data_IF_422473171937
#
_entry.id   IF_422473171937
#
_cell.length_a   1.000
_cell.length_b   1.000
_cell.length_c   1.000
_cell.angle_alpha   90.00
_cell.angle_beta   90.00
_cell.angle_gamma   90.00
#
_symmetry.space_group_name_H-M   'P 1'
#
loop_
_entity.id
_entity.type
_entity.pdbx_description
1 polymer ?
#
# COMPACT_ATOMS: atom_id res chain seq x y z
N UNK A 1 -23.48 32.54 10.25
CA UNK A 1 -23.03 31.18 10.13
C UNK A 1 -22.33 30.72 9.18
N UNK A 2 -21.50 30.87 9.78
CA UNK A 2 -20.03 30.77 8.32
C UNK A 2 -19.60 29.66 7.96
N UNK A 3 -19.33 29.05 6.69
CA UNK A 3 -18.44 27.81 6.31
C UNK A 3 -17.21 28.09 6.55
N UNK A 4 -16.30 27.56 7.35
CA UNK A 4 -15.10 27.68 7.90
C UNK A 4 -14.79 26.93 6.76
N UNK A 5 -14.38 28.09 5.74
CA UNK A 5 -13.19 27.17 4.35
C UNK A 5 -11.62 26.95 5.04
N UNK A 6 -11.37 25.59 5.11
CA UNK A 6 -9.80 25.46 5.58
C UNK A 6 -9.01 25.89 4.50
N UNK A 7 -8.59 27.29 4.17
CA UNK A 7 -7.79 27.51 3.53
C UNK A 7 -6.11 27.62 3.94
N UNK A 8 -5.88 27.19 3.50
CA UNK A 8 -3.84 27.17 3.87
C UNK A 8 -3.25 27.18 5.45
N UNK A 9 -2.91 25.53 5.35
CA UNK A 9 -1.36 25.36 6.17
C UNK A 9 -0.36 24.61 5.27
N UNK A 10 0.90 25.31 5.53
CA UNK A 10 2.10 24.86 4.84
C UNK A 10 2.23 23.39 5.44
N UNK A 11 2.60 22.43 4.76
CA UNK A 11 2.71 21.06 4.90
C UNK A 11 4.27 20.99 5.40
N UNK A 12 5.00 21.07 6.18
CA UNK A 12 6.51 20.50 6.86
C UNK A 12 6.85 19.64 7.81
N UNK A 13 7.15 18.66 7.48
CA UNK A 13 7.90 17.68 8.50
C UNK A 13 7.39 16.74 8.55
N UNK A 14 8.19 15.46 7.92
CA UNK A 14 8.26 13.80 8.46
C UNK A 14 7.32 12.90 7.99
N UNK A 15 7.07 12.11 7.24
CA UNK A 15 6.96 10.91 6.89
C UNK A 15 8.44 9.94 6.69
N UNK A 16 9.13 10.28 5.96
CA UNK A 16 10.24 9.76 5.67
C UNK A 16 11.13 8.84 7.02
N UNK A 17 10.86 9.26 7.88
CA UNK A 17 11.87 9.06 8.91
C UNK A 17 11.26 7.83 9.80
N UNK A 18 9.82 7.83 9.73
CA UNK A 18 8.92 6.42 10.26
C UNK A 18 9.09 5.24 9.62
N UNK A 19 9.29 4.92 8.69
CA UNK A 19 9.77 3.65 7.72
C UNK A 19 10.80 3.27 7.78
N UNK A 20 11.87 4.06 7.61
CA UNK A 20 13.32 3.57 7.61
C UNK A 20 13.43 3.35 9.33
N UNK A 21 12.72 4.09 10.38
CA UNK A 21 13.25 3.17 11.69
C UNK A 21 12.39 2.08 11.74
N UNK A 22 11.24 1.85 11.05
CA UNK A 22 10.91 0.26 11.29
C UNK A 22 11.71 -0.69 10.40
N UNK A 23 12.28 -0.19 9.83
CA UNK A 23 13.27 -1.27 9.07
C UNK A 23 14.82 -1.50 9.19
N UNK A 24 15.45 -0.44 10.00
CA UNK A 24 16.23 -0.39 11.19
C UNK A 24 16.41 -0.54 12.27
N UNK A 25 16.35 -1.56 13.50
CA UNK A 25 16.54 -0.92 14.87
C UNK A 25 17.56 -0.34 15.77
N UNK A 26 18.88 -0.21 14.96
CA UNK A 26 19.87 0.41 14.95
C UNK A 26 20.38 1.72 14.96
N UNK A 27 19.44 2.46 14.08
CA UNK A 27 19.76 3.54 14.26
C UNK A 27 19.07 4.66 14.83
N UNK A 28 19.87 6.04 15.45
CA UNK A 28 19.77 6.38 16.48
C UNK A 28 19.24 8.14 15.19
N UNK A 29 18.49 8.98 15.67
CA UNK A 29 17.36 10.00 15.04
C UNK A 29 18.06 10.84 14.71
N UNK A 30 19.78 11.00 14.37
CA UNK A 30 20.50 12.57 14.00
C UNK A 30 20.87 12.66 12.19
N UNK A 31 20.09 12.19 11.84
CA UNK A 31 20.83 12.34 10.28
C UNK A 31 19.87 12.58 9.33
N UNK A 32 19.01 12.95 9.28
CA UNK A 32 17.68 12.95 8.22
C UNK A 32 17.36 14.32 7.64
N UNK A 33 18.26 14.81 6.59
CA UNK A 33 17.75 16.09 6.39
C UNK A 33 16.92 15.95 4.78
N UNK A 34 15.89 15.02 4.64
CA UNK A 34 15.65 14.76 3.50
C UNK A 34 13.98 15.27 3.15
N UNK A 35 13.44 16.34 2.61
CA UNK A 35 12.38 16.40 2.58
C UNK A 35 11.33 16.22 1.27
N UNK A 36 10.47 14.74 1.94
CA UNK A 36 9.96 14.43 0.86
C UNK A 36 8.80 14.99 0.81
N UNK A 37 7.71 15.78 0.04
CA UNK A 37 6.47 16.35 -0.50
C UNK A 37 5.72 15.35 -0.27
N UNK A 38 4.60 15.66 -0.02
CA UNK A 38 3.85 15.15 0.06
C UNK A 38 3.86 13.38 -0.11
N UNK A 39 4.35 12.77 0.80
CA UNK A 39 5.01 11.52 0.62
C UNK A 39 3.54 10.69 -0.14
N UNK A 40 3.48 9.50 -1.00
CA UNK A 40 2.40 8.69 -0.94
C UNK A 40 2.27 6.95 -1.16
N UNK A 41 3.49 6.79 -1.17
CA UNK A 41 3.99 5.70 -1.31
C UNK A 41 5.54 4.95 -0.79
N UNK A 42 5.67 4.03 -0.21
CA UNK A 42 7.11 3.65 -0.10
C UNK A 42 7.23 1.90 0.14
N UNK A 43 8.19 1.44 -0.54
CA UNK A 43 9.00 -0.09 -0.36
C UNK A 43 9.72 -0.02 -0.25
N UNK A 44 10.64 -1.27 -0.04
CA UNK A 44 12.13 -1.33 -0.07
C UNK A 44 12.27 -2.42 -0.69
N UNK A 45 13.96 -2.56 -0.82
CA UNK A 45 14.25 -3.61 -2.25
C UNK A 45 15.12 -4.96 -0.93
N UNK A 46 15.29 -4.65 0.33
CA UNK A 46 16.11 -5.50 1.17
C UNK A 46 17.54 -4.15 2.04
N UNK A 47 18.17 -3.83 1.09
CA UNK A 47 19.13 -2.39 1.23
C UNK A 47 18.81 -1.03 0.69
N UNK A 48 17.49 -0.67 0.37
CA UNK A 48 17.37 0.54 0.41
C UNK A 48 15.65 0.85 1.02
N UNK A 49 15.16 1.89 1.26
CA UNK A 49 13.85 2.54 1.48
C UNK A 49 13.63 3.24 0.39
N UNK A 50 12.34 3.17 -0.85
CA UNK A 50 12.48 4.10 -1.57
C UNK A 50 10.76 4.39 -1.47
N UNK A 51 11.22 5.81 -1.39
CA UNK A 51 9.60 6.52 -1.35
C UNK A 51 9.63 7.57 -2.64
N UNK A 52 8.15 7.62 -3.05
CA UNK A 52 7.32 8.78 -3.35
C UNK A 52 6.57 9.40 -3.17
N UNK A 53 7.73 11.15 -3.66
CA UNK A 53 7.48 12.18 -3.02
C UNK A 53 6.51 12.92 -4.03
N UNK A 54 5.44 13.02 -3.64
CA UNK A 54 4.06 13.55 -5.20
C UNK A 54 4.19 14.89 -5.33
N UNK A 55 4.83 15.78 -4.02
CA UNK A 55 4.52 17.43 -4.39
C UNK A 55 5.95 17.48 -5.22
N UNK A 56 6.99 16.75 -4.91
CA UNK A 56 8.25 17.33 -5.98
C UNK A 56 8.36 16.55 -6.92
N UNK A 57 7.34 15.52 -7.38
CA UNK A 57 7.77 14.54 -8.93
C UNK A 57 8.92 13.62 -8.61
N UNK A 58 8.77 13.48 -7.90
CA UNK A 58 10.38 12.27 -7.38
C UNK A 58 10.13 10.70 -6.64
N UNK A 59 11.29 9.59 -7.24
CA UNK A 59 11.27 8.68 -6.07
C UNK A 59 12.99 9.00 -5.49
N UNK A 60 12.25 9.22 -4.07
CA UNK A 60 13.62 9.24 -3.11
C UNK A 60 14.11 7.92 -2.96
N UNK A 61 15.49 7.22 -2.95
CA UNK A 61 16.23 6.80 -2.17
C UNK A 61 17.05 6.64 -1.54
N UNK A 62 16.83 5.83 -0.14
CA UNK A 62 17.31 6.04 1.17
C UNK A 62 18.27 4.21 1.36
N UNK A 63 19.36 4.33 2.19
CA UNK A 63 20.05 3.51 2.90
C UNK A 63 18.97 2.87 3.81
N UNK A 64 18.87 1.69 3.64
CA UNK A 64 18.60 0.96 4.96
C UNK A 64 19.37 1.47 6.24
N UNK A 65 20.45 0.74 6.12
CA UNK A 65 21.63 0.82 6.75
C UNK A 65 21.80 2.18 8.03
N UNK A 66 21.65 3.16 7.00
CA UNK A 66 22.04 4.30 7.67
C UNK A 66 20.97 5.46 7.93
N UNK A 67 19.56 5.17 7.24
CA UNK A 67 18.40 5.94 6.89
C UNK A 67 19.44 7.41 5.36
N UNK A 68 20.49 7.53 5.17
CA UNK A 68 21.06 8.36 4.22
C UNK A 68 20.40 8.70 2.80
N UNK A 69 20.11 9.71 2.80
CA UNK A 69 19.92 9.89 1.05
C UNK A 69 20.92 9.08 0.53
N UNK A 70 20.15 8.30 -0.49
CA UNK A 70 21.44 8.06 -1.60
C UNK A 70 21.00 8.50 -2.89
N UNK A 71 19.97 9.08 -3.46
CA UNK A 71 19.44 9.58 -4.46
C UNK A 71 17.94 10.66 -4.54
N UNK A 72 18.00 11.35 -5.56
CA UNK A 72 16.31 11.98 -5.84
C UNK A 72 16.32 11.41 -7.17
N UNK A 73 15.19 10.93 -7.85
CA UNK A 73 15.07 10.40 -9.02
C UNK A 73 13.77 10.97 -9.52
N UNK A 74 13.85 11.85 -10.43
CA UNK A 74 12.66 12.24 -10.95
C UNK A 74 11.47 11.42 -12.01
N UNK A 75 10.26 11.11 -12.04
CA UNK A 75 9.71 10.74 -12.54
C UNK A 75 8.15 11.25 -12.98
N UNK A 76 7.09 10.45 -13.78
CA UNK A 76 5.62 11.51 -14.14
C UNK A 76 5.02 12.30 -12.70
N UNK A 77 4.32 13.17 -12.77
CA UNK A 77 3.63 13.70 -12.26
C UNK A 77 2.55 12.94 -10.63
N UNK A 78 3.32 13.48 -9.86
CA UNK A 78 2.03 13.13 -8.65
C UNK A 78 2.30 11.31 -8.20
N UNK A 79 3.43 10.82 -8.03
CA UNK A 79 3.84 9.30 -8.02
C UNK A 79 3.19 9.37 -6.81
N UNK A 80 2.08 8.12 -6.66
CA UNK A 80 1.25 7.65 -5.82
C UNK A 80 1.61 6.07 -5.37
N UNK A 81 1.89 5.48 -6.41
CA UNK A 81 2.36 4.04 -5.33
C UNK A 81 3.93 3.06 -6.46
N UNK A 82 4.45 2.85 -5.57
CA UNK A 82 5.33 1.82 -5.67
C UNK A 82 5.50 0.25 -5.53
N UNK A 83 5.81 -0.14 -6.45
CA UNK A 83 6.08 -1.59 -6.18
C UNK A 83 7.85 -2.06 -7.06
N UNK A 84 7.98 -2.65 -6.13
CA UNK A 84 9.21 -3.69 -6.59
C UNK A 84 9.20 -5.24 -7.70
N UNK A 85 10.07 -5.38 -8.70
CA UNK A 85 10.28 -6.25 -9.01
C UNK A 85 11.22 -7.11 -8.97
N UNK A 86 11.89 -6.81 -7.63
CA UNK A 86 13.53 -7.62 -7.31
C UNK A 86 14.67 -6.24 -8.03
N UNK A 87 14.90 -5.88 -9.56
CA UNK A 87 15.64 -5.65 -10.34
C UNK A 87 15.54 -4.02 -10.36
N UNK A 88 13.97 -4.07 -10.56
CA UNK A 88 13.34 -2.42 -10.56
C UNK A 88 12.48 -2.06 -9.69
N UNK A 89 12.19 -0.54 -9.40
CA UNK A 89 11.29 -0.27 -8.70
C UNK A 89 10.41 0.54 -10.02
N UNK A 90 8.78 0.05 -9.87
CA UNK A 90 7.57 1.09 -10.89
C UNK A 90 7.29 1.76 -9.85
N UNK A 91 6.99 2.85 -10.54
CA UNK A 91 6.17 4.31 -9.91
C UNK A 91 5.34 4.75 -10.77
N UNK A 92 3.57 4.41 -10.12
CA UNK A 92 2.42 5.12 -10.83
C UNK A 92 2.17 5.96 -10.80
N UNK A 93 2.32 7.34 -12.23
CA UNK A 93 2.62 8.66 -11.65
C UNK A 93 0.92 9.00 -12.32
N UNK A 94 0.70 9.50 -11.40
CA UNK A 94 -0.99 9.07 -11.42
C UNK A 94 -1.70 10.46 -12.21
N UNK A 95 -0.76 11.95 -12.22
CA UNK A 95 -1.62 12.76 -13.19
C UNK A 95 -0.76 12.81 -14.24
N UNK A 96 0.22 12.00 -14.77
CA UNK A 96 1.23 12.05 -16.01
C UNK A 96 -0.08 10.58 -16.62
N UNK A 97 -0.32 9.76 -15.98
CA UNK A 97 -0.98 8.86 -16.56
C UNK A 97 -0.39 7.64 -16.93
N UNK A 98 0.90 7.53 -16.37
CA UNK A 98 2.07 6.45 -16.67
C UNK A 98 2.94 5.91 -15.27
N UNK A 99 3.51 4.44 -16.25
CA UNK A 99 4.41 4.01 -15.23
C UNK A 99 5.69 4.11 -15.47
N UNK A 100 6.44 4.87 -14.58
CA UNK A 100 7.83 4.68 -14.69
C UNK A 100 8.77 3.47 -14.18
N UNK A 101 9.68 2.94 -14.56
CA UNK A 101 10.54 1.70 -14.25
C UNK A 101 11.81 2.49 -14.01
N UNK A 102 12.66 2.35 -13.02
CA UNK A 102 13.63 2.41 -12.03
C UNK A 102 14.83 1.10 -12.43
N UNK A 103 15.84 1.64 -12.28
CA UNK A 103 16.72 0.48 -12.16
C UNK A 103 16.78 0.63 -10.40
N UNK A 104 16.84 -0.74 -9.55
CA UNK A 104 16.79 -0.04 -8.11
C UNK A 104 18.10 0.01 -8.05
N UNK A 105 19.22 -0.38 -8.37
CA UNK A 105 20.50 -0.98 -8.14
C UNK A 105 21.00 0.83 -7.81
N UNK A 106 20.72 1.81 -9.20
CA UNK A 106 21.12 3.01 -9.14
C UNK A 106 20.18 3.96 -9.34
N UNK A 107 18.51 3.79 -9.49
CA UNK A 107 17.85 4.74 -9.53
C UNK A 107 17.83 5.11 -11.34
N UNK A 108 18.50 4.37 -11.76
CA UNK A 108 18.67 5.19 -13.33
C UNK A 108 17.09 5.07 -13.79
N UNK A 109 16.58 5.69 -14.85
CA UNK A 109 15.37 5.69 -15.36
C UNK A 109 15.18 4.65 -16.62
N UNK A 110 15.23 3.41 -16.34
CA UNK A 110 14.91 2.21 -17.68
C UNK A 110 13.48 3.44 -18.56
N UNK A 111 12.80 2.93 -18.25
CA UNK A 111 11.14 3.44 -19.37
C UNK A 111 10.39 4.18 -18.06
N UNK A 112 9.35 4.99 -19.44
CA UNK A 112 8.18 5.34 -19.09
C UNK A 112 7.12 4.86 -20.11
N UNK A 113 6.08 4.19 -19.50
CA UNK A 113 4.91 3.87 -20.13
C UNK A 113 3.72 4.50 -20.13
N UNK A 114 2.54 4.58 -20.70
CA UNK A 114 1.34 4.96 -20.98
C UNK A 114 0.39 3.84 -20.40
N UNK A 115 -0.44 4.12 -19.61
CA UNK A 115 -1.17 3.36 -18.90
C UNK A 115 -2.60 4.29 -19.07
N UNK A 116 -3.32 3.44 -18.05
CA UNK A 116 -5.21 4.53 -18.09
C UNK A 116 -4.78 5.23 -17.31
N UNK A 117 -6.18 5.86 -17.05
CA UNK A 117 -6.37 7.67 -16.16
C UNK A 117 -6.04 7.28 -14.80
N UNK A 118 -5.12 8.16 -14.50
CA UNK A 118 -5.15 8.22 -12.80
C UNK A 118 -4.65 7.00 -11.82
N UNK A 119 -3.38 6.39 -12.62
CA UNK A 119 -2.93 5.00 -11.88
C UNK A 119 -2.89 5.10 -10.43
N UNK A 120 -3.56 4.38 -9.37
CA UNK A 120 -2.68 4.83 -8.36
C UNK A 120 -2.42 3.21 -7.49
N UNK A 121 -2.36 2.26 -8.05
CA UNK A 121 -2.27 0.69 -7.56
C UNK A 121 -1.23 0.15 -8.74
N UNK A 122 -0.32 -0.91 -7.89
CA UNK A 122 0.79 -1.54 -8.62
C UNK A 122 0.72 -2.81 -7.83
N UNK A 123 0.65 -3.95 -8.54
CA UNK A 123 1.15 -5.30 -8.31
C UNK A 123 1.70 -6.18 -9.51
N UNK A 124 3.10 -6.71 -8.80
CA UNK A 124 3.94 -7.41 -9.28
C UNK A 124 3.72 -9.08 -9.59
N UNK A 125 3.34 -9.83 -10.21
CA UNK A 125 3.11 -11.48 -10.23
C UNK A 125 4.07 -12.58 -10.60
N UNK A 126 5.28 -11.56 -10.65
CA UNK A 126 6.02 -12.26 -10.69
C UNK A 126 6.70 -12.45 -11.92
N UNK A 127 6.29 -11.77 -13.36
CA UNK A 127 6.39 -11.69 -14.87
C UNK A 127 6.23 -9.96 -15.31
N UNK A 128 4.92 -9.45 -14.57
CA UNK A 128 4.33 -8.97 -15.34
C UNK A 128 3.78 -7.78 -14.21
N UNK A 129 3.45 -6.41 -14.69
CA UNK A 129 3.11 -5.44 -13.58
C UNK A 129 1.70 -4.97 -14.04
N UNK A 130 1.02 -5.01 -12.67
CA UNK A 130 -0.58 -4.95 -13.41
C UNK A 130 -0.78 -3.77 -12.63
N UNK A 131 -1.56 -2.45 -12.97
CA UNK A 131 -1.79 -1.13 -12.79
C UNK A 131 -3.27 -0.79 -12.37
N UNK A 132 -3.99 -0.49 -11.48
CA UNK A 132 -4.68 -0.04 -11.57
C UNK A 132 -5.29 1.30 -12.28
N UNK A 133 -5.95 1.71 -12.95
CA UNK A 133 -6.37 2.30 -13.59
C UNK A 133 -7.59 3.77 -12.79
N UNK A 134 -7.82 4.24 -11.74
CA UNK A 134 -8.60 4.64 -11.23
C UNK A 134 -9.83 5.56 -11.74
N UNK A 135 -9.32 5.99 -12.94
CA UNK A 135 -9.96 7.29 -13.33
C UNK A 135 -10.91 6.29 -14.69
N UNK A 136 -9.89 5.04 -15.07
CA UNK A 136 -10.43 4.81 -16.13
C UNK A 136 -11.17 3.48 -16.39
N UNK A 137 -11.79 3.29 -15.07
CA UNK A 137 -11.85 1.94 -14.40
C UNK A 137 -11.89 0.52 -15.07
N UNK A 138 -10.31 0.69 -15.25
CA UNK A 138 -9.49 -0.56 -16.41
C UNK A 138 -8.27 -1.13 -15.23
N UNK A 139 -7.68 -2.39 -15.42
CA UNK A 139 -6.27 -3.13 -15.32
C UNK A 139 -5.36 -3.33 -16.19
N UNK A 140 -4.65 -2.02 -16.73
CA UNK A 140 -3.57 -2.51 -17.46
C UNK A 140 -2.48 -3.04 -16.98
N UNK A 141 -1.79 -4.32 -17.98
CA UNK A 141 -0.63 -5.11 -17.80
C UNK A 141 0.91 -4.87 -18.31
N UNK A 142 1.85 -4.54 -17.97
CA UNK A 142 2.96 -4.68 -18.52
C UNK A 142 3.38 -5.42 -18.28
N UNK A 143 4.42 -6.20 -19.81
CA UNK A 143 5.83 -7.44 -19.37
C UNK A 143 6.96 -6.51 -18.69
N UNK A 144 7.33 -6.77 -16.84
CA UNK A 144 8.25 -6.34 -16.38
C UNK A 144 9.28 -6.01 -17.21
N UNK A 145 9.76 -7.35 -18.15
CA UNK A 145 10.85 -7.11 -18.90
C UNK A 145 11.00 -6.09 -19.39
N UNK A 146 10.41 -5.52 -20.31
CA UNK A 146 10.87 -4.45 -21.08
C UNK A 146 9.76 -3.40 -21.04
N UNK A 147 8.33 -3.28 -20.12
CA UNK A 147 7.81 -2.39 -20.33
C UNK A 147 6.46 -2.27 -20.91
N UNK A 148 6.57 -3.40 -21.75
CA UNK A 148 5.37 -3.84 -23.10
C UNK A 148 3.76 -3.99 -22.48
N UNK A 149 2.92 -2.98 -23.46
CA UNK A 149 1.36 -3.18 -22.71
C UNK A 149 1.01 -5.01 -23.40
N UNK A 150 0.80 -5.46 -22.61
CA UNK A 150 0.33 -6.62 -23.01
C UNK A 150 -1.45 -7.15 -23.02
N UNK A 151 -2.27 -5.91 -22.30
CA UNK A 151 -3.61 -6.21 -22.32
C UNK A 151 -3.84 -4.48 -21.49
N UNK A 152 -5.04 -4.16 -21.55
CA UNK A 152 -5.78 -3.68 -20.66
C UNK A 152 -7.42 -4.02 -20.64
N UNK A 153 -8.07 -4.00 -19.68
CA UNK A 153 -9.04 -4.95 -18.81
C UNK A 153 -10.10 -4.11 -18.37
N UNK A 154 -11.09 -4.22 -18.06
CA UNK A 154 -12.14 -3.75 -17.57
C UNK A 154 -12.22 -4.47 -16.20
N UNK A 155 -12.56 -3.42 -15.39
CA UNK A 155 -12.68 -3.67 -13.85
C UNK A 155 -14.26 -2.71 -13.17
N UNK A 156 -14.66 -3.55 -11.95
CA UNK A 156 -15.13 -2.01 -11.65
C UNK A 156 -14.80 -1.12 -11.65
N UNK A 157 -15.46 -0.14 -11.05
CA UNK A 157 -15.50 1.38 -11.03
C UNK A 157 -14.67 1.91 -9.57
N UNK A 158 -13.52 2.72 -9.89
CA UNK A 158 -12.80 2.93 -9.19
C UNK A 158 -11.72 2.32 -8.65
N UNK A 159 -11.17 1.14 -9.35
CA UNK A 159 -10.09 0.34 -9.13
C UNK A 159 -8.57 1.31 -8.13
N UNK A 160 -8.55 0.47 -7.46
CA UNK A 160 -7.36 0.71 -6.22
C UNK A 160 -6.44 -0.26 -5.93
N UNK A 161 -6.84 -0.98 -4.94
CA UNK A 161 -5.64 -1.97 -4.48
C UNK A 161 -5.67 -3.16 -5.35
N UNK A 162 -4.40 -3.90 -5.63
CA UNK A 162 -4.69 -5.19 -6.35
C UNK A 162 -3.34 -5.81 -5.59
N UNK A 163 -3.71 -7.38 -5.96
CA UNK A 163 -2.81 -8.52 -4.95
C UNK A 163 -2.83 -9.04 -5.82
N UNK A 164 -1.78 -10.20 -6.25
CA UNK A 164 -1.87 -10.91 -6.86
C UNK A 164 -1.84 -12.50 -5.55
N UNK A 165 -2.80 -13.52 -6.29
CA UNK A 165 -2.75 -14.79 -5.17
C UNK A 165 -1.56 -16.06 -5.79
N UNK A 166 -0.67 -15.56 -6.64
CA UNK A 166 0.25 -16.72 -7.72
C UNK A 166 -0.34 -17.36 -8.49
N UNK A 167 -1.70 -17.01 -8.87
CA UNK A 167 -2.59 -17.41 -10.03
C UNK A 167 -3.24 -16.40 -10.48
N UNK A 168 -3.82 -15.12 -10.01
CA UNK A 168 -4.82 -14.56 -10.38
C UNK A 168 -4.74 -13.09 -9.56
N UNK A 169 -4.92 -12.35 -10.08
CA UNK A 169 -4.90 -10.92 -9.33
C UNK A 169 -6.37 -10.41 -9.38
N UNK A 170 -6.30 -9.96 -8.09
CA UNK A 170 -7.54 -9.60 -7.32
C UNK A 170 -7.27 -7.80 -7.42
N UNK A 171 -8.38 -7.25 -7.49
CA UNK A 171 -8.67 -5.81 -7.76
C UNK A 171 -10.20 -4.82 -6.65
N UNK A 172 -9.61 -3.98 -5.94
CA UNK A 172 -10.80 -3.82 -5.13
C UNK A 172 -11.39 -2.42 -6.04
N UNK A 173 -12.60 -1.97 -5.96
CA UNK A 173 -13.29 -1.50 -7.02
C UNK A 173 -13.99 -0.72 -6.29
N UNK A 174 -13.09 0.63 -5.76
CA UNK A 174 -13.71 1.31 -4.13
C UNK A 174 -15.00 2.05 -4.53
N UNK A 175 -15.53 2.67 -5.96
CA UNK A 175 -16.85 3.01 -6.11
C UNK A 175 -17.71 2.37 -6.45
N UNK A 176 -17.48 1.00 -6.67
CA UNK A 176 -18.05 0.01 -7.04
C UNK A 176 -18.56 -1.11 -5.71
N UNK A 177 -17.84 -1.27 -4.21
CA UNK A 177 -17.78 -1.73 -3.49
C UNK A 177 -17.70 -3.09 -4.08
N UNK A 178 -17.03 -3.48 -4.27
CA UNK A 178 -16.85 -5.05 -5.31
C UNK A 178 -15.35 -5.15 -5.37
N UNK A 179 -14.82 -6.59 -5.25
CA UNK A 179 -13.75 -7.05 -5.64
C UNK A 179 -13.55 -8.15 -7.01
N UNK A 180 -13.03 -7.30 -8.19
CA UNK A 180 -13.00 -8.39 -9.35
C UNK A 180 -11.45 -9.05 -9.39
N UNK A 181 -11.77 -10.12 -10.29
CA UNK A 181 -10.93 -11.32 -9.94
C UNK A 181 -10.27 -11.65 -11.43
N UNK A 182 -8.99 -11.22 -11.63
CA UNK A 182 -8.41 -11.56 -13.48
C UNK A 182 -7.49 -12.70 -13.03
N UNK A 183 -7.71 -13.55 -14.55
CA UNK A 183 -6.42 -14.91 -14.62
C UNK A 183 -5.06 -13.69 -14.74
N UNK A 184 -4.37 -14.18 -14.17
CA UNK A 184 -3.30 -13.41 -14.23
C UNK A 184 -2.70 -13.96 -15.88
N UNK A 185 -2.42 -15.24 -16.08
CA UNK A 185 -1.89 -15.54 -17.43
C UNK A 185 -2.48 -14.63 -18.99
N UNK A 186 -4.08 -14.61 -18.96
CA UNK A 186 -4.60 -13.76 -19.96
C UNK A 186 -5.15 -12.38 -19.69
N UNK A 187 -5.88 -12.00 -18.19
CA UNK A 187 -5.89 -11.11 -18.30
C UNK A 187 -7.79 -11.55 -17.90
N UNK A 188 -8.46 -12.44 -18.20
CA UNK A 188 -9.79 -12.84 -18.13
C UNK A 188 -10.11 -12.59 -17.27
N UNK A 189 -11.22 -11.93 -16.99
CA UNK A 189 -12.36 -11.54 -15.53
C UNK A 189 -13.09 -12.98 -15.23
N UNK A 190 -12.53 -13.59 -14.07
CA UNK A 190 -12.86 -14.95 -13.63
C UNK A 190 -14.40 -14.47 -12.54
N UNK A 191 -14.99 -13.04 -12.07
CA UNK A 191 -15.68 -12.99 -11.48
C UNK A 191 -15.52 -11.39 -10.67
N UNK A 192 -16.42 -10.75 -10.63
CA UNK A 192 -16.71 -9.75 -9.55
C UNK A 192 -17.32 -9.71 -8.27
N UNK A 193 -17.35 -10.00 -7.19
CA UNK A 193 -17.58 -10.34 -6.08
C UNK A 193 -18.31 -9.10 -4.53
N UNK A 194 -19.36 -9.21 -4.35
CA UNK A 194 -19.54 -8.41 -3.47
C UNK A 194 -19.16 -8.19 -2.19
N UNK A 195 -18.55 -6.75 -1.78
CA UNK A 195 -17.72 -6.81 -0.18
C UNK A 195 -18.68 -5.48 0.19
N UNK A 196 -17.74 -4.92 1.41
CA UNK A 196 -18.45 -4.11 1.83
C UNK A 196 -18.08 -2.63 1.36
N UNK A 197 -18.74 -1.11 2.09
CA UNK A 197 -18.55 -0.19 1.33
C UNK A 197 -16.93 0.59 0.98
N UNK A 198 -16.80 0.96 0.27
CA UNK A 198 -14.97 1.50 -0.18
C UNK A 198 -14.15 0.62 -0.06
N UNK A 199 -13.73 -0.80 -0.77
CA UNK A 199 -12.89 -1.71 -0.55
C UNK A 199 -11.33 -1.04 -0.64
N UNK A 200 -10.43 -0.69 0.19
CA UNK A 200 -9.36 -0.22 0.12
C UNK A 200 -8.23 -1.31 -0.39
N UNK A 201 -7.48 -1.45 1.15
CA UNK A 201 -6.09 -2.56 1.42
C UNK A 201 -6.64 -3.89 1.24
N UNK A 202 -5.84 -4.86 0.52
CA UNK A 202 -5.97 -6.22 0.41
C UNK A 202 -4.81 -7.11 0.88
N UNK A 203 -4.81 -7.72 1.34
CA UNK A 203 -4.56 -9.17 1.51
C UNK A 203 -4.49 -10.33 1.13
N UNK A 204 -3.55 -11.35 0.43
CA UNK A 204 -3.71 -13.00 0.64
C UNK A 204 -2.70 -13.61 1.52
N UNK A 205 -3.86 -14.39 2.01
CA UNK A 205 -3.35 -15.06 3.89
C UNK A 205 -2.66 -16.40 3.18
N UNK A 206 -3.21 -16.83 1.52
CA UNK A 206 -2.34 -18.47 1.31
C UNK A 206 -3.60 -19.09 0.93
N UNK A 207 -4.59 -18.79 1.44
CA UNK A 207 -6.15 -19.72 0.66
C UNK A 207 -7.39 -18.43 0.20
N UNK A 208 -7.27 -17.10 0.99
CA UNK A 208 -8.04 -16.30 0.76
C UNK A 208 -7.72 -14.62 0.45
N UNK A 209 -8.50 -14.13 0.35
CA UNK A 209 -8.64 -12.72 -0.20
C UNK A 209 -9.21 -11.60 1.10
N UNK A 210 -8.53 -11.12 1.83
CA UNK A 210 -8.69 -10.15 3.16
C UNK A 210 -9.01 -8.88 2.88
N UNK A 211 -10.60 -8.18 2.19
CA UNK A 211 -10.82 -6.88 1.87
C UNK A 211 -10.89 -5.68 3.19
N UNK A 212 -10.40 -4.98 3.48
CA UNK A 212 -10.79 -3.47 4.13
C UNK A 212 -11.97 -2.71 3.60
N UNK A 213 -12.97 -2.24 4.36
CA UNK A 213 -14.03 -1.97 4.02
C UNK A 213 -14.11 -0.47 4.79
N UNK A 214 -13.69 0.55 3.86
CA UNK A 214 -13.56 1.97 4.58
C UNK A 214 -14.52 2.73 5.09
N UNK A 215 -15.55 2.59 4.65
CA UNK A 215 -17.04 2.88 5.08
C UNK A 215 -17.61 1.97 5.99
N UNK A 216 -17.50 0.83 5.85
CA UNK A 216 -18.12 0.19 7.09
C UNK A 216 -17.48 -0.38 7.92
N UNK A 217 -16.31 -0.29 7.89
CA UNK A 217 -15.93 -0.77 9.71
C UNK A 217 -15.82 -1.96 9.36
N UNK A 218 -15.24 -2.42 8.32
CA UNK A 218 -15.55 -4.47 8.41
C UNK A 218 -14.48 -4.99 7.33
N UNK A 219 -13.84 -5.99 7.96
CA UNK A 219 -12.58 -6.70 6.34
C UNK A 219 -13.71 -7.80 6.06
N UNK A 220 -14.22 -7.91 5.45
CA UNK A 220 -14.59 -8.78 4.20
C UNK A 220 -13.30 -10.28 3.74
N UNK A 221 -13.60 -11.58 4.16
CA UNK A 221 -13.00 -12.60 4.11
C UNK A 221 -13.79 -13.74 2.76
N UNK A 222 -12.60 -13.19 1.33
CA UNK A 222 -13.44 -13.81 -0.05
C UNK A 222 -12.25 -15.32 0.32
N UNK A 223 -13.00 -16.51 -0.03
CA UNK A 223 -12.53 -17.41 -0.59
C UNK A 223 -11.24 -17.19 -1.76
N UNK A 224 -10.14 -17.42 -2.05
CA UNK A 224 -8.89 -17.33 -3.37
C UNK A 224 -9.61 -18.37 -4.57
N UNK A 225 -9.84 -19.45 -4.43
CA UNK A 225 -10.53 -20.20 -5.22
C UNK A 225 -11.32 -20.26 -6.00
N UNK A 226 -12.86 -19.59 -4.85
CA UNK A 226 -13.87 -19.06 -6.07
C UNK A 226 -14.44 -17.99 -5.87
N UNK A 227 -13.66 -16.72 -5.09
CA UNK A 227 -14.43 -15.39 -4.37
C UNK A 227 -15.37 -15.89 -3.54
N UNK A 228 -15.81 -17.09 -3.34
CA UNK A 228 -16.88 -16.95 -2.31
C UNK A 228 -16.87 -16.31 -0.43
N UNK A 229 -18.20 -15.63 -0.29
CA UNK A 229 -17.44 -14.49 0.81
C UNK A 229 -18.11 -16.02 1.88
N UNK A 230 -16.67 -15.81 2.61
CA UNK A 230 -16.72 -16.68 4.04
C UNK A 230 -17.28 -16.20 5.09
N UNK A 231 -17.06 -14.45 4.98
CA UNK A 231 -17.78 -14.02 6.00
C UNK A 231 -16.74 -12.38 6.29
N UNK A 232 -17.73 -11.61 7.26
CA UNK A 232 -17.27 -10.07 7.23
C UNK A 232 -17.35 -9.75 9.22
N UNK A 233 -16.66 -9.51 8.83
CA UNK A 233 -15.78 -9.03 10.66
C UNK A 233 -16.06 -7.52 10.61
N UNK A 234 -16.66 -7.13 11.68
CA UNK A 234 -16.20 -5.82 12.17
C UNK A 234 -15.26 -5.64 12.97
N UNK A 235 -14.50 -4.49 12.38
CA UNK A 235 -13.03 -3.95 12.75
C UNK A 235 -12.78 -2.43 13.52
N UNK A 236 -12.33 -1.87 13.48
CA UNK A 236 -12.08 -0.47 13.88
C UNK A 236 -12.74 0.75 12.83
N UNK A 237 -12.43 1.72 13.29
CA UNK A 237 -13.32 3.07 12.38
C UNK A 237 -12.10 3.15 11.13
N UNK A 238 -13.00 3.07 9.89
CA UNK A 238 -12.35 3.52 8.75
C UNK A 238 -10.80 2.50 8.52
N UNK A 239 -10.97 1.15 8.61
CA UNK A 239 -10.00 0.06 7.84
C UNK A 239 -9.43 0.85 6.56
N UNK A 240 -8.35 0.81 6.50
CA UNK A 240 -7.01 1.30 5.22
C UNK A 240 -6.19 0.00 4.49
N UNK A 241 -5.48 -0.42 5.42
CA UNK A 241 -4.55 -1.59 5.25
C UNK A 241 -5.13 -3.00 5.85
N UNK A 242 -4.66 -4.08 5.72
CA UNK A 242 -5.10 -5.40 5.67
C UNK A 242 -2.86 -5.89 5.34
N UNK A 243 -2.60 -6.47 6.05
CA UNK A 243 -1.62 -7.05 6.20
C UNK A 243 -2.04 -8.69 6.82
N UNK A 244 -1.59 -10.17 6.63
CA UNK A 244 -1.69 -11.00 6.46
C UNK A 244 -0.57 -11.83 6.53
N UNK A 245 -0.10 -12.89 7.89
CA UNK A 245 0.90 -13.39 7.99
C UNK A 245 1.25 -14.13 9.22
N UNK A 246 1.75 -14.96 9.83
CA UNK A 246 1.76 -16.25 10.78
C UNK A 246 0.09 -16.77 11.13
N UNK A 247 -0.54 -16.72 10.50
CA UNK A 247 -1.72 -17.33 11.10
C UNK A 247 -2.79 -15.96 11.13
N UNK A 248 -2.43 -15.07 11.18
CA UNK A 248 -3.10 -13.67 11.88
C UNK A 248 -3.31 -12.92 10.58
N UNK A 249 -4.32 -11.71 11.00
CA UNK A 249 -4.76 -10.66 9.86
C UNK A 249 -4.71 -9.78 10.48
N UNK A 250 -4.00 -8.56 10.21
CA UNK A 250 -3.76 -7.21 11.07
C UNK A 250 -4.22 -6.12 9.73
N UNK A 251 -5.21 -5.44 10.38
CA UNK A 251 -6.03 -4.00 9.83
C UNK A 251 -5.96 -3.34 10.36
N UNK A 252 -5.45 -1.92 9.98
CA UNK A 252 -5.19 -0.65 9.95
C UNK A 252 -6.22 0.39 10.25
N UNK A 253 -6.66 0.67 11.18
CA UNK A 253 -7.71 1.38 11.26
C UNK A 253 -7.76 3.07 11.32
N UNK A 254 -7.62 3.46 10.22
CA UNK A 254 -7.45 5.05 10.12
C UNK A 254 -7.70 5.58 11.18
N UNK A 255 -9.35 5.72 11.55
CA UNK A 255 -10.03 7.02 11.93
C UNK A 255 -10.15 6.57 13.76
N UNK A 256 -9.78 4.80 13.59
CA UNK A 256 -10.06 4.14 15.03
C UNK A 256 -8.29 4.51 15.50
N UNK A 257 -7.35 5.16 15.11
CA UNK A 257 -6.23 4.94 15.47
C UNK A 257 -5.63 4.16 16.06
N UNK A 258 -6.03 2.37 15.66
CA UNK A 258 -5.62 1.31 16.20
C UNK A 258 -4.99 0.04 15.46
N UNK A 259 -4.75 -0.94 15.54
CA UNK A 259 -5.32 -1.66 14.63
C UNK A 259 -5.33 -2.82 15.39
N UNK A 260 -6.28 -3.37 14.33
CA UNK A 260 -7.22 -4.61 15.30
C UNK A 260 -6.27 -6.27 14.40
N UNK A 261 -6.45 -7.18 15.16
CA UNK A 261 -6.05 -8.46 14.57
C UNK A 261 -6.85 -9.46 15.24
N UNK A 262 -7.08 -10.10 13.70
CA UNK A 262 -8.21 -11.23 13.46
C UNK A 262 -7.24 -12.62 13.75
N UNK A 263 -7.70 -13.64 14.13
CA UNK A 263 -7.61 -15.17 13.55
C UNK A 263 -7.78 -15.12 12.18
N UNK A 264 -6.66 -15.65 11.45
CA UNK A 264 -6.56 -16.19 9.95
C UNK A 264 -7.52 -17.24 9.49
N UNK A 265 -7.36 -18.22 10.24
CA UNK A 265 -8.77 -19.05 9.77
C UNK A 265 -10.03 -18.98 10.61
N UNK A 266 -10.69 -18.51 11.35
CA UNK A 266 -12.02 -17.95 11.95
C UNK A 266 -12.49 -16.77 11.28
N UNK A 267 -11.50 -15.52 11.08
CA UNK A 267 -11.85 -14.26 11.07
C UNK A 267 -11.90 -13.55 12.44
N UNK A 268 -12.17 -14.64 13.69
CA UNK A 268 -12.19 -14.08 15.41
C UNK A 268 -11.68 -13.33 15.71
N UNK A 269 -12.32 -12.08 16.47
CA UNK A 269 -11.51 -10.42 16.63
C UNK A 269 -10.58 -11.04 18.30
N UNK A 270 -8.97 -11.58 17.79
CA UNK A 270 -8.17 -11.72 18.66
C UNK A 270 -7.50 -10.10 19.73
N UNK A 271 -7.80 -8.58 19.07
CA UNK A 271 -7.49 -8.02 20.11
C UNK A 271 -7.39 -6.27 19.22
N UNK A 272 -7.67 -5.36 19.58
CA UNK A 272 -7.66 -4.07 18.86
C UNK A 272 -6.62 -3.71 19.77
N UNK A 273 -5.74 -2.91 19.37
CA UNK A 273 -4.32 -2.57 20.21
C UNK A 273 -4.67 -0.79 19.46
N UNK A 274 -4.41 0.58 20.36
CA UNK A 274 -4.44 1.67 20.19
C UNK A 274 -2.69 1.56 19.77
N UNK A 275 -2.70 2.62 18.67
CA UNK A 275 -1.28 3.24 17.92
C UNK A 275 -1.68 4.65 17.82
N UNK A 276 -0.45 5.22 16.59
CA UNK A 276 -0.20 6.65 16.61
C UNK A 276 -1.88 7.07 16.40
N UNK A 277 -2.01 8.46 15.58
CA UNK A 277 -3.13 9.31 14.77
C UNK A 277 -2.76 8.93 13.13
N UNK A 278 -3.73 8.71 12.72
CA UNK A 278 -4.28 8.45 11.54
C UNK A 278 -2.99 7.22 11.07
N UNK A 279 -3.37 6.21 11.56
CA UNK A 279 -2.47 5.08 10.63
C UNK A 279 -2.69 4.89 9.24
N UNK A 280 -1.80 4.78 8.48
CA UNK A 280 -2.10 3.99 6.81
C UNK A 280 -1.54 3.06 6.35
N UNK A 281 -1.00 2.55 7.43
CA UNK A 281 -0.36 0.96 6.21
C UNK A 281 0.35 0.36 7.73
N UNK A 282 0.93 -1.00 7.39
CA UNK A 282 1.99 -1.61 8.37
C UNK A 282 2.36 -3.02 7.52
N UNK A 283 3.66 -3.27 8.00
CA UNK A 283 4.54 -4.14 7.80
C UNK A 283 4.68 -5.43 8.92
N UNK A 284 4.73 -6.83 8.20
CA UNK A 284 5.69 -7.93 9.22
C UNK A 284 6.88 -7.93 9.50
N UNK A 285 7.59 -7.92 10.47
CA UNK A 285 9.08 -7.84 10.43
C UNK A 285 9.53 -8.72 11.34
N UNK A 286 10.16 -9.63 11.88
CA UNK A 286 11.27 -9.44 12.49
C UNK A 286 10.24 -10.55 14.05
N UNK A 287 9.08 -11.00 13.73
CA UNK A 287 8.36 -11.30 14.98
C UNK A 287 6.98 -9.94 14.97
N UNK A 288 7.25 -8.70 14.74
CA UNK A 288 6.73 -7.78 14.78
C UNK A 288 5.60 -7.09 13.59
N UNK A 289 4.60 -6.86 14.00
CA UNK A 289 4.07 -5.36 13.36
C UNK A 289 4.57 -4.03 13.37
N UNK A 290 4.67 -3.68 12.30
CA UNK A 290 5.39 -2.01 12.53
C UNK A 290 3.83 -1.14 11.71
N UNK A 291 3.14 -0.36 12.38
CA UNK A 291 2.70 0.43 12.16
C UNK A 291 2.96 1.98 11.96
N UNK A 292 3.12 2.64 10.45
CA UNK A 292 2.88 3.66 10.11
C UNK A 292 1.87 4.56 10.24
N UNK A 293 2.11 5.95 11.26
CA UNK A 293 0.80 6.79 12.15
C UNK A 293 1.12 8.10 11.51
N UNK A 294 0.24 8.06 10.38
CA UNK A 294 0.77 9.89 9.44
C UNK A 294 0.20 10.60 10.10
N UNK A 295 -0.86 10.85 11.29
CA UNK A 295 -1.10 12.20 12.08
C UNK A 295 -0.01 12.41 12.89
N UNK A 296 0.39 11.21 13.55
CA UNK A 296 1.12 11.72 14.92
C UNK A 296 2.47 11.65 14.36
N UNK A 297 3.12 11.62 12.89
CA UNK A 297 3.91 11.62 12.17
C UNK A 297 5.55 10.67 13.08
N UNK A 298 4.90 9.05 13.47
CA UNK A 298 5.42 8.31 14.34
C UNK A 298 4.93 6.56 13.77
N UNK A 299 6.09 5.64 14.32
CA UNK A 299 6.03 4.25 13.67
C UNK A 299 5.23 3.60 15.22
N UNK A 300 4.57 2.65 15.44
CA UNK A 300 4.61 1.87 16.68
C UNK A 300 4.54 0.63 16.04
N UNK A 301 5.76 0.43 17.43
CA UNK A 301 5.86 -1.66 16.90
C UNK A 301 5.14 -2.01 18.29
N UNK A 302 4.22 -3.23 17.15
CA UNK A 302 3.80 -3.93 17.97
C UNK A 302 4.31 -5.77 18.35
N UNK A 303 4.06 -6.46 19.53
CA UNK A 303 4.71 -7.75 18.91
C UNK A 303 3.51 -8.65 18.48
N UNK A 304 3.97 -9.71 17.59
CA UNK A 304 3.16 -9.82 16.95
C UNK A 304 2.01 -11.00 17.62
N UNK A 305 2.64 -11.99 18.62
CA UNK A 305 1.99 -12.75 19.38
C UNK A 305 1.12 -12.47 20.23
N UNK A 306 1.00 -11.10 20.48
CA UNK A 306 0.28 -10.41 21.86
C UNK A 306 -0.38 -9.02 20.95
N UNK A 307 0.17 -8.34 20.55
CA UNK A 307 -0.33 -7.69 20.19
C UNK A 307 0.47 -6.13 21.11
N UNK A 308 0.95 -6.58 22.52
CA UNK A 308 1.87 -5.58 23.05
C UNK A 308 2.56 -4.63 22.46
N UNK A 309 2.55 -3.17 22.73
CA UNK A 309 3.17 -2.22 22.10
C UNK A 309 4.36 -2.52 22.75
N UNK A 310 5.73 -2.32 21.83
CA UNK A 310 6.93 -2.05 22.15
C UNK A 310 7.30 -0.75 22.48
N UNK A 311 7.36 -0.07 21.63
CA UNK A 311 7.38 1.50 21.18
C UNK A 311 6.47 2.10 20.48
N UNK A 312 6.60 3.66 20.94
CA UNK A 312 6.53 4.26 19.38
C UNK A 312 7.57 5.11 19.37
N UNK A 313 7.90 5.28 17.92
CA UNK A 313 9.76 6.07 17.34
C UNK A 313 9.04 7.30 16.81
N UNK A 314 8.50 8.23 16.91
CA UNK A 314 8.24 9.49 16.72
C UNK A 314 9.58 10.51 15.84
N UNK A 315 10.00 11.65 15.30
CA UNK A 315 10.53 12.61 14.87
C UNK A 315 10.55 13.76 15.36
N UNK A 316 11.17 14.34 16.07
CA UNK A 316 11.14 15.61 16.71
C UNK A 316 10.75 16.74 15.57
N UNK A 317 10.34 17.65 16.04
CA UNK A 317 10.09 18.74 14.66
C UNK A 317 11.60 19.26 14.25
#
# INVERSE_FOLDING_TARGET
MEKKVLTGMSFLISLLLVVVAALVPSISSASYQVQAEAPSSVIHDGTNVWVASAGNDVVLKLSVSTGSLVGAYAVGKTPRALVSDGANIWVANQNSNTVTKLLARSGATLGTYGVGRAPIGLAFDGTNIWVANYGSNTVTKLLASSGATLGTYSVGDGPGALVFDGTNVWVSNQNSNTVTKLLASSGANLGTYAVGKVPQGMAYDGANIWVANSQSDTVTKLLASSGMTLGTYKVGDNPVAVVAGDGAIWVVNQFGHSVTKLQGSTGATVGTYGVGDAPTNAILEGGNLWVANFGSRSVTKLRTSDGTKLGSFGTSP
#
